data_IF_019828328470
#
_entry.id   IF_019828328470
#
_cell.length_a   1.000
_cell.length_b   1.000
_cell.length_c   1.000
_cell.angle_alpha   90.00
_cell.angle_beta   90.00
_cell.angle_gamma   90.00
#
_symmetry.space_group_name_H-M   'P 1'
#
loop_
_entity.id
_entity.type
_entity.pdbx_description
1 polymer ?
#
# COMPACT_ATOMS: atom_id res chain seq x y z
N UNK A 1 21.00 55.55 -29.11
CA UNK A 1 19.96 55.82 -28.08
C UNK A 1 20.07 54.07 -27.59
N UNK A 2 20.99 53.66 -26.31
CA UNK A 2 21.08 51.88 -26.43
C UNK A 2 20.10 52.15 -24.94
N UNK A 3 19.16 51.03 -25.27
CA UNK A 3 18.51 51.15 -23.59
C UNK A 3 18.53 49.79 -23.10
N UNK A 4 19.78 49.90 -22.19
CA UNK A 4 20.12 48.60 -21.07
C UNK A 4 18.46 48.03 -19.93
N UNK A 5 18.25 47.65 -19.97
CA UNK A 5 17.23 46.66 -19.35
C UNK A 5 18.03 45.94 -18.62
N UNK A 6 18.41 46.34 -16.86
CA UNK A 6 18.71 44.99 -16.12
C UNK A 6 17.31 44.92 -14.87
N UNK A 7 16.99 43.89 -15.25
CA UNK A 7 16.04 43.03 -14.73
C UNK A 7 17.20 41.90 -13.47
N UNK A 8 16.99 42.89 -12.49
CA UNK A 8 17.25 42.33 -11.38
C UNK A 8 16.28 41.36 -10.67
N UNK A 9 16.82 40.66 -9.84
CA UNK A 9 16.36 39.60 -8.77
C UNK A 9 14.92 38.30 -9.10
N UNK A 10 15.84 37.33 -9.60
CA UNK A 10 15.12 35.94 -8.88
C UNK A 10 15.27 35.86 -7.47
N UNK A 11 14.65 36.30 -6.51
CA UNK A 11 14.73 35.74 -5.10
C UNK A 11 14.19 34.20 -5.15
N UNK A 12 14.99 33.70 -4.76
CA UNK A 12 14.72 32.29 -4.49
C UNK A 12 13.84 31.98 -3.61
N UNK A 13 12.75 32.03 -3.50
CA UNK A 13 11.68 31.71 -2.19
C UNK A 13 11.69 30.53 -1.51
N UNK A 14 12.05 30.46 -0.52
CA UNK A 14 12.44 29.62 0.47
C UNK A 14 11.26 28.31 0.27
N UNK A 15 11.74 27.40 0.19
CA UNK A 15 10.37 26.54 -0.12
C UNK A 15 9.76 26.32 0.83
N UNK A 16 8.47 26.39 1.57
CA UNK A 16 7.61 26.00 2.10
C UNK A 16 7.06 24.78 2.70
N UNK A 17 7.31 25.08 4.21
CA UNK A 17 7.69 23.47 4.29
C UNK A 17 6.47 22.90 3.98
N UNK A 18 6.45 21.68 2.99
CA UNK A 18 5.23 20.77 2.73
C UNK A 18 5.00 20.23 3.77
N UNK A 19 3.45 19.95 3.94
CA UNK A 19 3.27 19.05 5.03
C UNK A 19 3.76 17.64 4.57
N UNK A 20 4.08 16.70 5.82
CA UNK A 20 4.62 15.50 5.65
C UNK A 20 3.66 14.80 4.99
N UNK A 21 3.97 13.69 4.08
CA UNK A 21 2.91 12.69 3.76
C UNK A 21 1.95 12.27 4.27
N UNK A 22 0.97 11.80 4.62
CA UNK A 22 -0.04 11.40 5.50
C UNK A 22 0.80 9.92 5.48
N UNK A 23 1.29 9.22 6.84
CA UNK A 23 2.49 8.60 7.21
C UNK A 23 3.78 8.50 7.61
N UNK A 24 4.20 9.59 7.24
CA UNK A 24 5.62 10.03 7.10
C UNK A 24 6.29 10.09 8.47
N UNK A 25 5.37 9.85 9.83
CA UNK A 25 5.50 9.44 11.22
C UNK A 25 5.09 8.42 11.35
N UNK A 26 4.96 7.74 10.83
CA UNK A 26 4.32 6.05 11.10
C UNK A 26 5.85 5.21 10.92
N UNK A 27 6.71 5.33 11.54
CA UNK A 27 7.54 4.06 11.76
C UNK A 27 7.09 2.64 11.05
N UNK A 28 7.77 2.51 10.27
CA UNK A 28 7.22 0.95 9.07
C UNK A 28 8.38 0.05 9.90
N UNK A 29 7.75 -0.47 10.43
CA UNK A 29 8.01 -1.59 10.63
C UNK A 29 8.32 -2.59 9.47
N UNK A 30 8.78 -3.42 10.07
CA UNK A 30 9.33 -4.82 8.58
C UNK A 30 8.28 -5.62 9.03
N UNK A 31 7.28 -5.74 7.74
CA UNK A 31 6.17 -6.86 8.15
C UNK A 31 6.16 -7.82 7.21
N UNK A 32 7.77 -8.09 6.24
CA UNK A 32 7.67 -9.21 5.55
C UNK A 32 7.81 -10.32 6.15
N UNK A 33 7.66 -11.95 5.49
CA UNK A 33 7.56 -12.51 6.23
C UNK A 33 6.10 -13.17 6.03
N UNK A 34 5.79 -14.55 6.59
CA UNK A 34 4.28 -15.23 6.71
C UNK A 34 3.53 -14.62 7.70
N UNK A 35 2.23 -14.79 6.89
CA UNK A 35 0.80 -14.11 7.61
C UNK A 35 -0.04 -15.19 7.62
N UNK A 36 -0.80 -15.43 9.27
CA UNK A 36 -2.03 -16.65 8.84
C UNK A 36 -3.11 -15.84 10.04
N UNK A 37 -4.18 -16.43 9.21
CA UNK A 37 -5.33 -16.58 10.22
C UNK A 37 -6.45 -16.97 9.36
N UNK A 38 -7.64 -15.80 9.22
CA UNK A 38 -9.07 -15.78 8.73
C UNK A 38 -9.57 -14.51 7.72
N UNK A 39 -10.13 -15.01 6.58
CA UNK A 39 -10.90 -13.73 5.62
C UNK A 39 -12.53 -14.95 5.86
N UNK A 40 -13.10 -13.63 6.50
CA UNK A 40 -14.89 -13.58 6.08
C UNK A 40 -15.09 -15.14 7.12
N UNK A 41 -14.45 -15.56 8.02
CA UNK A 41 -14.62 -17.03 8.73
C UNK A 41 -13.33 -18.00 8.07
N UNK A 42 -12.79 -18.32 6.72
CA UNK A 42 -12.23 -19.35 6.20
C UNK A 42 -10.79 -19.15 6.18
N UNK A 43 -9.86 -19.72 6.31
CA UNK A 43 -8.63 -19.96 6.22
C UNK A 43 -7.93 -18.92 5.12
N UNK A 44 -7.44 -17.91 5.77
CA UNK A 44 -6.44 -17.36 4.83
C UNK A 44 -4.86 -16.85 4.94
N UNK A 45 -3.95 -16.86 4.07
CA UNK A 45 -2.82 -16.73 4.65
C UNK A 45 -1.85 -15.45 3.47
N UNK A 46 -0.97 -14.81 4.19
CA UNK A 46 -0.66 -13.73 2.89
C UNK A 46 1.23 -13.94 3.40
N UNK A 47 1.41 -14.28 2.49
CA UNK A 47 3.30 -14.45 2.48
C UNK A 47 3.83 -12.67 1.57
N UNK A 48 4.67 -11.93 2.58
CA UNK A 48 5.13 -10.88 2.07
C UNK A 48 6.45 -10.95 2.05
N UNK A 49 7.00 -11.03 0.90
CA UNK A 49 8.22 -11.40 0.36
C UNK A 49 9.13 -9.79 -0.06
N UNK A 50 8.26 -9.12 -0.49
CA UNK A 50 9.07 -7.51 -0.72
C UNK A 50 9.02 -6.66 0.02
N UNK A 51 9.26 -5.46 0.51
CA UNK A 51 9.26 -4.09 1.33
C UNK A 51 10.22 -2.99 0.75
N UNK A 52 9.45 -2.14 -0.35
CA UNK A 52 9.91 -1.30 -0.68
C UNK A 52 9.34 0.32 -0.09
N UNK A 53 10.88 0.80 0.22
CA UNK A 53 10.48 2.11 0.84
C UNK A 53 9.69 2.98 -0.36
N UNK A 54 9.99 2.37 -1.51
CA UNK A 54 9.52 3.91 -2.33
C UNK A 54 8.63 2.80 -3.41
N UNK A 55 7.65 2.37 -3.52
CA UNK A 55 6.58 2.19 -4.99
C UNK A 55 5.73 3.36 -5.49
N UNK A 56 6.34 4.42 -6.53
CA UNK A 56 5.25 5.23 -6.54
C UNK A 56 4.16 4.81 -7.55
N UNK A 57 2.98 5.30 -6.83
CA UNK A 57 1.97 5.13 -7.25
C UNK A 57 0.73 6.00 -7.70
N UNK A 58 1.11 6.90 -7.10
CA UNK A 58 0.55 8.11 -7.49
C UNK A 58 1.24 9.70 -7.89
N UNK A 59 1.77 9.74 -9.23
CA UNK A 59 2.11 11.04 -9.64
C UNK A 59 1.69 11.06 -10.92
N UNK A 60 2.16 12.31 -11.19
CA UNK A 60 1.92 13.37 -12.71
C UNK A 60 3.37 13.00 -13.32
N UNK A 61 3.55 12.26 -14.25
CA UNK A 61 4.71 12.48 -14.91
C UNK A 61 4.98 13.00 -16.24
N UNK A 62 5.98 12.95 -16.44
CA UNK A 62 7.08 13.94 -17.53
C UNK A 62 8.02 13.30 -18.23
N UNK A 63 7.58 12.68 -19.36
CA UNK A 63 8.74 11.72 -19.51
C UNK A 63 9.14 9.97 -18.57
N UNK A 64 10.40 10.38 -18.12
CA UNK A 64 10.94 9.35 -17.09
C UNK A 64 10.85 10.18 -15.99
N UNK A 65 10.52 11.85 -15.93
CA UNK A 65 10.39 12.60 -14.49
C UNK A 65 9.17 12.28 -14.11
N UNK A 66 8.39 12.16 -12.28
CA UNK A 66 7.91 12.10 -11.74
C UNK A 66 7.58 13.94 -11.25
N UNK A 67 6.61 14.41 -11.63
CA UNK A 67 6.58 15.64 -11.01
C UNK A 67 5.70 16.38 -10.20
N UNK A 68 4.69 15.31 -10.05
CA UNK A 68 3.50 15.03 -8.66
C UNK A 68 3.46 14.12 -8.30
N UNK A 69 3.07 13.92 -6.93
CA UNK A 69 3.06 12.14 -6.21
C UNK A 69 3.55 12.12 -5.03
N UNK A 70 3.22 11.17 -4.44
CA UNK A 70 3.84 10.69 -3.20
C UNK A 70 4.65 8.86 -3.47
N UNK A 71 5.88 8.49 -3.26
CA UNK A 71 6.39 7.62 -3.15
C UNK A 71 5.30 6.68 -1.89
N UNK A 72 4.90 6.03 -2.16
CA UNK A 72 4.31 4.72 -0.92
C UNK A 72 4.76 3.65 -0.68
N UNK A 73 5.29 3.37 0.62
CA UNK A 73 6.07 2.54 0.46
C UNK A 73 5.18 0.76 0.25
N UNK A 74 5.29 0.33 -0.62
CA UNK A 74 5.01 -0.32 -1.57
C UNK A 74 5.18 -2.20 -1.02
N UNK A 75 4.97 -3.10 -0.83
CA UNK A 75 4.60 -4.64 -0.41
C UNK A 75 4.51 -5.50 -1.95
N UNK A 76 5.14 -6.55 -2.00
CA UNK A 76 4.87 -7.67 -2.91
C UNK A 76 4.77 -8.70 -2.05
N UNK A 77 4.05 -10.09 -2.28
CA UNK A 77 4.47 -11.22 -2.36
C UNK A 77 3.10 -12.30 -2.84
N UNK A 78 2.14 -13.49 -1.92
CA UNK A 78 1.39 -14.01 -2.13
C UNK A 78 0.30 -14.07 -1.45
N UNK A 79 -1.08 -14.16 -1.55
CA UNK A 79 -1.95 -14.26 -0.88
C UNK A 79 -2.79 -15.31 -0.72
N UNK A 80 -2.81 -16.27 -0.14
CA UNK A 80 -3.85 -17.88 -0.40
C UNK A 80 -4.83 -17.24 0.34
N UNK A 81 -6.23 -17.77 -0.45
CA UNK A 81 -7.53 -17.68 0.09
C UNK A 81 -8.85 -18.95 -0.23
N UNK A 82 -9.57 -18.65 0.44
CA UNK A 82 -10.23 -20.10 0.16
C UNK A 82 -11.31 -19.32 -1.23
N UNK A 83 -10.69 -19.89 -2.38
CA UNK A 83 -11.99 -19.29 -3.86
C UNK A 83 -12.73 -20.61 -4.36
N UNK A 84 -14.15 -20.52 -4.07
CA UNK A 84 -15.05 -21.52 -4.75
C UNK A 84 -14.43 -22.57 -3.79
N UNK A 85 -14.46 -22.68 -2.34
CA UNK A 85 -14.00 -23.94 -1.82
C UNK A 85 -12.45 -24.80 -1.52
N UNK A 86 -11.67 -24.23 -2.75
CA UNK A 86 -10.14 -24.34 -3.03
C UNK A 86 -9.81 -23.56 -2.51
N UNK A 87 -8.67 -23.58 -1.91
CA UNK A 87 -7.21 -22.82 -1.24
C UNK A 87 -6.21 -22.44 -2.60
N UNK A 88 -6.40 -21.02 -2.96
CA UNK A 88 -5.89 -20.25 -4.25
C UNK A 88 -4.71 -19.48 -3.87
N UNK A 89 -3.28 -19.87 -4.00
CA UNK A 89 -2.56 -18.68 -3.94
C UNK A 89 -2.23 -17.64 -4.86
N UNK A 90 -2.20 -16.84 -4.98
CA UNK A 90 -2.42 -15.65 -6.20
C UNK A 90 -0.85 -14.33 -5.91
N UNK A 91 -0.26 -13.66 -6.97
CA UNK A 91 0.34 -13.02 -6.49
C UNK A 91 -0.33 -11.92 -5.64
N UNK A 92 0.28 -10.93 -5.25
CA UNK A 92 0.01 -9.82 -4.23
C UNK A 92 0.67 -8.60 -4.25
N UNK A 93 0.22 -7.41 -4.33
CA UNK A 93 1.21 -6.52 -4.36
C UNK A 93 0.14 -5.21 -3.05
N UNK A 94 0.51 -4.27 -2.84
CA UNK A 94 0.26 -3.77 -2.07
C UNK A 94 1.04 -2.37 -1.85
N UNK A 95 -0.06 -1.30 -1.25
CA UNK A 95 1.07 0.03 -0.45
C UNK A 95 0.28 -0.25 0.83
N UNK A 96 1.38 1.06 1.79
CA UNK A 96 0.68 1.51 2.57
C UNK A 96 0.38 2.85 2.21
N UNK A 97 -0.86 3.58 3.07
CA UNK A 97 -1.13 4.84 2.91
C UNK A 97 -1.62 5.10 4.41
N UNK A 98 -1.88 6.84 4.59
CA UNK A 98 -2.39 7.31 5.80
C UNK A 98 -3.32 7.83 5.75
N UNK A 99 -4.61 7.15 6.43
CA UNK A 99 -6.03 7.58 6.69
C UNK A 99 -6.36 8.28 8.11
N UNK A 100 -6.32 9.61 8.42
CA UNK A 100 -6.50 10.09 9.63
C UNK A 100 -5.72 9.73 10.35
N UNK A 101 -4.67 9.59 10.29
CA UNK A 101 -2.48 9.44 11.14
C UNK A 101 -2.55 8.06 11.19
N UNK A 102 -4.01 7.07 10.59
CA UNK A 102 -3.34 5.83 11.18
C UNK A 102 -3.11 5.11 9.94
N UNK A 103 -1.73 4.34 10.12
CA UNK A 103 -1.12 3.34 9.06
C UNK A 103 -2.22 2.34 8.30
N UNK A 104 -2.24 2.20 7.00
CA UNK A 104 -3.24 1.51 6.47
C UNK A 104 -2.32 0.63 5.09
N UNK A 105 -2.61 -0.37 5.21
CA UNK A 105 -1.84 -1.11 3.95
C UNK A 105 -3.17 -1.96 3.14
N UNK A 106 -2.67 -1.50 2.04
CA UNK A 106 -4.10 -1.56 1.10
C UNK A 106 -3.42 -2.71 0.33
N UNK A 107 -3.88 -4.54 -0.07
CA UNK A 107 -3.25 -5.44 -0.65
C UNK A 107 -4.48 -5.43 -2.07
N UNK A 108 -3.85 -5.84 -2.99
CA UNK A 108 -4.49 -5.99 -4.48
C UNK A 108 -3.78 -7.34 -4.86
N UNK A 109 -4.68 -8.24 -5.23
CA UNK A 109 -4.57 -10.02 -5.69
C UNK A 109 -5.38 -9.58 -6.84
N UNK A 110 -4.82 -9.66 -8.48
CA UNK A 110 -5.34 -10.28 -9.16
C UNK A 110 -5.65 -11.88 -9.56
N UNK A 111 -6.47 -12.40 -9.29
CA UNK A 111 -7.04 -13.92 -9.43
C UNK A 111 -7.60 -14.02 -10.93
N UNK A 112 -7.61 -15.02 -11.35
CA UNK A 112 -8.09 -15.86 -12.64
C UNK A 112 -9.72 -15.61 -12.41
N UNK A 113 -9.81 -15.43 -11.14
CA UNK A 113 -11.72 -15.41 -10.82
C UNK A 113 -12.32 -13.68 -11.10
N UNK A 114 -11.39 -12.82 -11.04
CA UNK A 114 -11.03 -11.65 -10.67
C UNK A 114 -10.65 -10.85 -9.45
N UNK A 115 -10.45 -9.43 -9.36
CA UNK A 115 -9.50 -9.23 -8.22
C UNK A 115 -10.24 -9.43 -6.60
N UNK A 116 -9.33 -9.47 -5.64
CA UNK A 116 -9.60 -9.73 -4.74
C UNK A 116 -8.55 -8.46 -3.60
N UNK A 117 -9.42 -7.59 -2.57
CA UNK A 117 -8.64 -6.29 -1.86
C UNK A 117 -8.93 -6.95 -0.40
N UNK A 118 -7.55 -6.16 0.06
CA UNK A 118 -8.30 -5.88 1.24
C UNK A 118 -7.17 -4.58 1.83
N UNK A 119 -7.67 -4.25 2.91
CA UNK A 119 -7.34 -3.12 3.59
C UNK A 119 -7.30 -3.24 5.07
N UNK A 120 -5.98 -3.36 5.52
CA UNK A 120 -5.15 -4.00 6.49
C UNK A 120 -4.73 -2.39 7.52
N UNK A 121 -4.64 -2.62 8.50
CA UNK A 121 -4.02 -2.10 10.15
C UNK A 121 -3.22 -2.68 10.77
N UNK A 122 -2.07 -2.76 11.34
CA UNK A 122 -1.57 -3.03 12.43
C UNK A 122 -2.00 -2.67 14.05
N UNK A 123 -2.45 -4.46 14.07
CA UNK A 123 -3.24 -4.28 16.05
C UNK A 123 -1.98 -5.35 16.44
N UNK A 124 -1.01 -4.50 16.75
CA UNK A 124 0.25 -4.90 17.54
C UNK A 124 1.60 -5.65 16.43
N UNK A 125 2.56 -5.86 16.79
CA UNK A 125 3.88 -6.41 16.29
C UNK A 125 3.46 -7.58 15.41
N UNK A 126 2.52 -8.17 15.93
CA UNK A 126 2.24 -9.76 15.00
C UNK A 126 0.78 -9.74 14.34
N UNK A 127 0.32 -9.04 14.35
CA UNK A 127 -1.46 -8.82 14.36
C UNK A 127 -1.73 -8.05 13.34
N UNK A 128 -2.56 -8.11 12.00
CA UNK A 128 -3.12 -7.70 10.83
C UNK A 128 -4.64 -7.83 11.04
N UNK A 129 -5.22 -6.18 11.33
CA UNK A 129 -6.49 -6.58 10.99
C UNK A 129 -6.85 -5.72 9.78
N UNK A 130 -8.44 -6.03 9.48
CA UNK A 130 -9.02 -5.36 8.52
C UNK A 130 -10.02 -5.61 7.96
N UNK A 131 -10.32 -5.16 6.47
CA UNK A 131 -11.59 -5.75 6.04
C UNK A 131 -11.42 -6.46 4.30
N UNK A 132 -11.72 -7.26 3.80
CA UNK A 132 -11.32 -7.81 2.14
C UNK A 132 -12.54 -7.86 1.33
N UNK A 133 -12.37 -7.36 0.35
CA UNK A 133 -13.90 -7.99 -0.59
C UNK A 133 -13.24 -8.75 -1.90
N UNK A 134 -13.98 -9.18 -2.17
CA UNK A 134 -13.89 -10.06 -3.76
C UNK A 134 -15.10 -9.39 -4.81
N UNK A 135 -13.75 -9.12 -6.24
CA UNK A 135 -15.03 -8.91 -7.08
C UNK A 135 -15.92 -9.37 -7.85
N UNK A 136 -16.14 -10.93 -7.06
CA UNK A 136 -16.77 -12.21 -7.55
C UNK A 136 -17.50 -12.88 -6.26
N UNK A 137 -18.57 -13.67 -6.23
CA UNK A 137 -19.66 -13.61 -5.50
C UNK A 137 -19.07 -15.09 -4.54
N UNK A 138 -18.66 -15.51 -5.34
CA UNK A 138 -17.86 -17.04 -4.20
C UNK A 138 -16.49 -16.58 -3.80
N UNK A 139 -16.30 -15.67 -3.37
CA UNK A 139 -14.80 -15.25 -3.01
C UNK A 139 -14.97 -14.77 -1.99
N UNK A 140 -14.15 -14.89 -0.96
CA UNK A 140 -14.08 -14.15 0.42
C UNK A 140 -14.39 -12.65 0.84
N UNK A 141 -15.02 -12.38 1.46
CA UNK A 141 -15.38 -11.02 1.78
C UNK A 141 -15.95 -11.07 3.13
N UNK A 142 -15.63 -9.77 4.10
CA UNK A 142 -15.99 -9.06 5.57
C UNK A 142 -14.42 -9.28 5.77
N UNK A 143 -14.96 -9.08 7.37
CA UNK A 143 -13.00 -9.28 8.18
C UNK A 143 -12.13 -10.20 7.94
N UNK A 144 -11.01 -9.48 8.13
CA UNK A 144 -9.68 -10.21 7.81
C UNK A 144 -8.85 -9.82 9.15
N UNK A 145 -8.21 -11.42 9.67
CA UNK A 145 -7.53 -11.03 10.48
C UNK A 145 -6.58 -12.05 10.59
N UNK A 146 -5.19 -11.52 10.72
CA UNK A 146 -4.05 -12.64 10.13
C UNK A 146 -3.25 -12.15 11.40
N UNK A 147 -2.13 -12.77 11.87
CA UNK A 147 -1.09 -13.55 12.57
C UNK A 147 0.63 -13.80 11.97
N UNK A 148 1.08 -13.09 12.32
CA UNK A 148 2.63 -13.43 12.20
C UNK A 148 2.91 -14.75 12.62
N UNK A 149 3.58 -15.42 11.51
CA UNK A 149 4.10 -16.92 11.98
C UNK A 149 5.17 -17.17 12.14
N UNK A 150 6.03 -17.34 13.38
CA UNK A 150 7.30 -17.59 13.70
C UNK A 150 8.23 -18.25 12.98
#
# INVERSE_FOLDING_TARGET
MVVVLFAAACTTGTPLPQPPPPGAGATMNDIRGSWRGTWGGAPAALLITDQQVSAGYSGLYVGNYQLLGHERPGVAGILTSEINTEQTSVPAHGWFGGVEGQLTLRIVADSPSGQQRLTLRPDGPDRLVGMGDSSFRWGPSGPIELTRER
#
